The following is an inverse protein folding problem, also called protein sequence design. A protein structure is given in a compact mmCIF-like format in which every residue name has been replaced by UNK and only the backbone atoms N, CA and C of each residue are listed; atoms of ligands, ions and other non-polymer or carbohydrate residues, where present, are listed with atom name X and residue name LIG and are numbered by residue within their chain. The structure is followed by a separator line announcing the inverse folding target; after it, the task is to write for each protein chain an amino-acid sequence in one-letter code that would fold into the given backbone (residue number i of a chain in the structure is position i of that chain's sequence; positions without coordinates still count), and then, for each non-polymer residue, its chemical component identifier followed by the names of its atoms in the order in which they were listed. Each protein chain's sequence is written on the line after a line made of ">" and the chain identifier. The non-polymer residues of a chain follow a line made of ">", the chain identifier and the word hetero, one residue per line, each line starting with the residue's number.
data_IF_915789840020
#
_entry.id   IF_915789840020
#
_cell.length_a   1.000
_cell.length_b   1.000
_cell.length_c   1.000
_cell.angle_alpha   90.00
_cell.angle_beta   90.00
_cell.angle_gamma   90.00
#
_symmetry.space_group_name_H-M   'P 1'
#
loop_
_entity.id
_entity.type
_entity.pdbx_description
1 polymer ?
#
# COMPACT_ATOMS: atom_id res chain seq x y z
N UNK A 1 43.20 -37.73 -9.19
CA UNK A 1 43.52 -36.57 -9.84
C UNK A 1 42.14 -35.86 -10.38
N UNK A 2 41.18 -34.61 -9.54
CA UNK A 2 39.97 -34.53 -9.46
C UNK A 2 39.91 -33.27 -10.36
N UNK A 3 38.95 -33.53 -11.57
CA UNK A 3 39.28 -32.38 -12.79
C UNK A 3 37.41 -31.58 -12.40
N UNK A 4 37.67 -30.36 -12.02
CA UNK A 4 36.56 -29.44 -12.18
C UNK A 4 36.28 -28.78 -12.71
N UNK A 5 35.18 -29.16 -13.55
CA UNK A 5 34.46 -28.00 -14.69
C UNK A 5 33.71 -27.07 -14.26
N UNK A 6 33.72 -25.48 -14.68
CA UNK A 6 33.36 -24.48 -14.80
C UNK A 6 32.31 -24.10 -15.87
N UNK A 7 30.74 -23.80 -15.81
CA UNK A 7 30.05 -23.72 -16.37
C UNK A 7 29.81 -22.24 -16.07
N UNK A 8 29.92 -21.23 -17.27
CA UNK A 8 29.42 -19.92 -17.13
C UNK A 8 28.38 -19.64 -17.92
N UNK A 9 27.45 -19.18 -17.65
CA UNK A 9 26.02 -18.25 -18.52
C UNK A 9 26.00 -17.13 -18.78
N UNK A 10 26.01 -16.50 -19.63
CA UNK A 10 26.09 -15.25 -19.85
C UNK A 10 24.59 -14.91 -20.51
N UNK A 11 24.33 -13.73 -19.88
CA UNK A 11 22.51 -13.98 -19.75
C UNK A 11 22.88 -12.49 -20.98
N UNK A 12 22.95 -12.63 -21.91
CA UNK A 12 22.10 -11.43 -22.93
C UNK A 12 20.74 -10.55 -22.72
N UNK A 13 21.22 -9.52 -21.86
CA UNK A 13 19.87 -8.77 -22.42
C UNK A 13 19.51 -8.36 -23.05
N UNK A 14 18.08 -8.91 -23.58
CA UNK A 14 17.24 -8.10 -25.08
C UNK A 14 16.66 -6.98 -24.49
N UNK A 15 17.06 -5.35 -25.07
CA UNK A 15 16.47 -4.31 -25.08
C UNK A 15 14.83 -4.57 -25.87
N UNK A 16 13.82 -4.98 -25.52
CA UNK A 16 12.76 -4.77 -25.81
C UNK A 16 11.90 -3.63 -26.15
N UNK A 17 11.93 -2.95 -27.32
CA UNK A 17 11.31 -1.47 -28.29
C UNK A 17 9.98 -1.90 -27.90
N UNK A 18 9.01 -1.87 -26.84
CA UNK A 18 7.77 -1.91 -27.06
C UNK A 18 6.80 -0.68 -28.02
N UNK A 19 6.15 -0.87 -28.87
CA UNK A 19 5.46 -0.18 -29.85
C UNK A 19 4.04 0.40 -28.90
N UNK A 20 4.18 1.95 -29.24
CA UNK A 20 2.98 2.51 -28.41
C UNK A 20 1.73 2.07 -29.32
N UNK A 21 1.06 0.93 -29.36
CA UNK A 21 -0.30 0.71 -29.78
C UNK A 21 -1.33 1.04 -29.27
N UNK A 22 -2.11 2.47 -29.07
CA UNK A 22 -3.15 2.98 -28.98
C UNK A 22 -4.64 2.43 -29.03
N UNK A 23 -4.81 1.62 -28.55
CA UNK A 23 -6.44 1.30 -28.82
C UNK A 23 -6.90 -0.02 -27.49
N UNK A 24 -7.54 0.40 -26.87
CA UNK A 24 -8.70 0.75 -26.51
C UNK A 24 -8.94 1.46 -24.69
N UNK A 25 -9.04 2.56 -24.79
CA UNK A 25 -9.04 3.08 -23.22
C UNK A 25 -10.69 3.35 -22.64
N UNK A 26 -10.95 1.90 -22.58
CA UNK A 26 -12.59 2.15 -22.69
C UNK A 26 -12.89 0.96 -21.77
N UNK A 27 -12.25 -0.06 -21.37
CA UNK A 27 -12.59 -0.92 -20.86
C UNK A 27 -11.40 -1.69 -19.66
N UNK A 28 -10.53 -0.95 -19.36
CA UNK A 28 -9.73 -0.93 -18.18
C UNK A 28 -10.69 -0.32 -17.03
N UNK A 29 -11.64 -1.44 -16.40
CA UNK A 29 -12.51 -1.23 -15.75
C UNK A 29 -11.42 -0.58 -14.06
N UNK A 30 -12.10 0.57 -13.68
CA UNK A 30 -12.36 1.18 -12.46
C UNK A 30 -11.97 0.61 -11.12
N UNK A 31 -10.58 -0.42 -11.20
CA UNK A 31 -10.08 -0.92 -9.93
C UNK A 31 -8.32 -1.10 -9.91
N UNK A 32 -8.12 0.20 -8.79
CA UNK A 32 -7.56 0.84 -8.13
C UNK A 32 -6.47 1.88 -8.11
N UNK A 33 -7.27 2.92 -8.94
CA UNK A 33 -7.01 4.08 -9.01
C UNK A 33 -7.77 4.87 -7.64
N UNK A 34 -7.22 5.14 -6.24
CA UNK A 34 -7.73 5.82 -5.32
C UNK A 34 -7.60 7.51 -5.88
N UNK A 35 -9.02 8.09 -6.17
CA UNK A 35 -9.14 9.59 -6.26
C UNK A 35 -9.98 10.33 -4.66
N UNK A 36 -10.24 11.47 -5.08
CA UNK A 36 -10.60 12.46 -4.53
C UNK A 36 -12.36 12.59 -3.90
N UNK A 37 -13.03 11.12 -4.96
CA UNK A 37 -14.19 10.63 -5.14
C UNK A 37 -14.13 8.96 -4.09
N UNK A 38 -12.48 8.38 -3.52
CA UNK A 38 -12.69 6.88 -3.27
C UNK A 38 -12.92 7.56 -1.66
N UNK A 39 -13.81 6.51 -1.20
CA UNK A 39 -14.06 6.63 0.37
C UNK A 39 -13.06 5.75 1.07
N UNK A 40 -12.32 6.13 1.94
CA UNK A 40 -11.37 5.42 2.80
C UNK A 40 -11.40 5.29 4.16
N UNK A 41 -11.48 4.81 5.36
CA UNK A 41 -11.77 4.61 6.10
C UNK A 41 -10.13 5.01 7.48
N UNK A 42 -10.53 4.74 8.56
CA UNK A 42 -8.88 4.96 9.11
C UNK A 42 -8.68 3.47 9.33
N UNK A 43 -8.93 2.35 8.94
CA UNK A 43 -8.05 1.19 8.62
C UNK A 43 -7.61 1.17 7.28
N UNK A 44 -7.90 1.75 6.70
CA UNK A 44 -6.76 2.03 5.21
C UNK A 44 -5.36 1.90 4.67
N UNK A 45 -4.66 1.06 4.45
CA UNK A 45 -3.15 0.86 4.12
C UNK A 45 -2.99 0.61 2.40
N UNK A 46 -2.14 1.77 2.67
CA UNK A 46 -1.43 2.00 1.09
C UNK A 46 0.08 1.59 1.04
N UNK A 47 0.15 0.48 0.84
CA UNK A 47 1.89 -0.02 0.45
C UNK A 47 2.30 1.76 -0.13
N UNK A 48 3.28 2.23 0.74
CA UNK A 48 3.88 3.31 0.15
C UNK A 48 2.95 4.75 0.27
N UNK A 49 2.72 4.92 0.75
CA UNK A 49 1.63 6.08 1.26
C UNK A 49 0.88 6.23 2.62
N UNK A 50 1.02 4.77 3.10
CA UNK A 50 0.66 4.80 4.89
C UNK A 50 -0.87 4.72 4.89
N UNK A 51 -0.98 4.93 6.49
CA UNK A 51 -2.36 4.52 6.72
C UNK A 51 -3.35 5.52 6.76
N UNK A 52 -4.53 5.63 6.15
CA UNK A 52 -5.50 6.55 6.28
C UNK A 52 -5.72 7.87 7.25
N UNK A 53 -5.85 8.04 7.63
CA UNK A 53 -6.53 9.11 9.04
C UNK A 53 -7.94 10.12 8.20
N UNK A 54 -8.90 8.80 8.68
CA UNK A 54 -10.28 9.38 7.56
C UNK A 54 -10.73 11.28 8.45
N UNK A 55 -10.41 11.69 9.77
CA UNK A 55 -10.63 12.92 10.04
C UNK A 55 -9.71 14.07 9.57
N UNK A 56 -8.37 13.69 9.33
CA UNK A 56 -7.38 14.32 8.32
C UNK A 56 -7.04 14.23 6.56
N UNK A 57 -8.34 13.01 6.03
CA UNK A 57 -7.93 13.05 5.11
C UNK A 57 -6.77 12.55 4.30
N UNK A 58 -5.89 12.35 4.95
CA UNK A 58 -4.70 12.22 4.48
C UNK A 58 -3.84 10.96 5.23
N UNK A 59 -2.55 10.41 4.36
CA UNK A 59 -1.79 9.40 4.94
C UNK A 59 -0.88 9.49 5.68
N UNK A 60 -0.60 8.76 7.16
CA UNK A 60 0.50 8.82 8.27
C UNK A 60 1.25 7.76 8.25
N UNK A 61 2.30 7.71 8.98
CA UNK A 61 3.31 6.54 8.98
C UNK A 61 2.74 5.66 10.13
N UNK A 62 2.10 5.99 10.73
CA UNK A 62 1.15 5.10 11.68
C UNK A 62 -0.10 4.96 11.53
N UNK A 63 -0.91 3.68 11.99
CA UNK A 63 -2.31 4.02 12.17
C UNK A 63 -2.64 5.02 13.17
N UNK A 64 -4.13 5.17 12.62
CA UNK A 64 -4.75 6.45 13.74
C UNK A 64 -5.38 6.05 15.02
N UNK A 65 -4.82 6.47 15.83
CA UNK A 65 -5.25 6.33 17.17
C UNK A 65 -3.71 5.32 17.88
N UNK A 66 -2.83 4.92 16.88
CA UNK A 66 -1.82 4.50 17.23
C UNK A 66 -1.03 4.87 18.93
N UNK A 67 -0.82 3.96 19.46
CA UNK A 67 -0.40 4.32 20.89
C UNK A 67 0.98 3.67 20.93
N UNK A 68 2.09 4.23 21.29
CA UNK A 68 3.92 4.37 21.22
C UNK A 68 3.93 3.68 23.08
N UNK A 69 4.42 2.81 23.51
CA UNK A 69 4.59 2.46 24.88
C UNK A 69 5.59 2.79 24.98
N UNK A 70 6.46 3.06 24.30
CA UNK A 70 7.87 4.26 25.10
C UNK A 70 7.49 5.65 25.56
N UNK A 71 6.74 6.16 24.62
CA UNK A 71 6.53 7.39 24.60
C UNK A 71 5.35 8.04 25.28
N UNK A 72 4.48 6.77 25.94
CA UNK A 72 3.27 7.14 26.15
C UNK A 72 2.25 7.96 25.69
N UNK A 73 2.59 8.19 24.38
CA UNK A 73 1.40 9.21 23.44
C UNK A 73 0.62 8.21 21.75
N UNK A 74 -0.39 8.79 21.92
CA UNK A 74 -1.25 8.31 20.67
C UNK A 74 -0.58 8.68 19.49
N UNK A 75 -0.25 8.97 18.65
CA UNK A 75 -0.32 9.05 17.05
C UNK A 75 -1.95 9.39 16.30
N UNK A 76 -1.88 10.48 16.02
CA UNK A 76 -3.05 11.13 15.13
C UNK A 76 -2.66 12.04 14.28
N UNK A 77 -3.05 12.06 12.92
CA UNK A 77 -3.20 13.59 12.12
C UNK A 77 -1.42 14.40 11.75
N UNK A 78 -0.40 13.26 12.09
CA UNK A 78 0.79 13.77 11.99
C UNK A 78 1.44 13.88 13.35
N UNK A 79 0.47 14.17 14.59
CA UNK A 79 1.14 14.75 15.70
C UNK A 79 1.23 13.36 16.63
N UNK A 80 1.94 13.58 17.85
CA UNK A 80 1.54 13.15 19.02
C UNK A 80 0.77 13.34 20.16
N UNK A 81 0.07 13.02 20.60
CA UNK A 81 -1.00 13.68 22.07
C UNK A 81 -1.35 13.06 23.22
N UNK A 82 -1.35 12.81 23.99
CA UNK A 82 -1.21 12.24 25.08
C UNK A 82 -2.64 11.57 25.67
N UNK A 83 -3.95 11.73 24.76
CA UNK A 83 -5.14 11.10 24.77
C UNK A 83 -5.01 10.72 23.15
N UNK A 84 -6.54 9.64 23.03
CA UNK A 84 -6.34 9.34 21.31
C UNK A 84 -7.38 10.56 21.00
N UNK A 85 -7.52 10.64 19.86
CA UNK A 85 -8.29 11.99 19.04
C UNK A 85 -9.63 10.92 19.21
N UNK A 86 -10.28 12.00 18.91
CA UNK A 86 -11.82 11.51 19.59
C UNK A 86 -12.59 12.36 18.41
N UNK A 87 -12.72 12.02 17.31
CA UNK A 87 -13.54 12.03 15.74
C UNK A 87 -14.86 10.85 15.72
N UNK A 88 -15.96 11.71 15.22
CA UNK A 88 -16.97 10.71 15.16
C UNK A 88 -16.20 10.00 13.26
N UNK A 89 -16.04 10.89 12.46
CA UNK A 89 -15.32 10.72 11.12
C UNK A 89 -14.60 9.52 10.57
N UNK A 90 -15.17 8.04 10.57
CA UNK A 90 -14.38 6.78 9.90
C UNK A 90 -14.04 6.52 9.03
N UNK A 91 -15.10 7.21 8.53
CA UNK A 91 -15.00 7.53 7.04
C UNK A 91 -14.96 8.40 5.92
N UNK A 92 -13.91 9.06 4.55
CA UNK A 92 -14.47 9.75 4.42
C UNK A 92 -13.37 9.76 3.17
N UNK A 93 -13.05 11.00 2.07
CA UNK A 93 -13.07 11.07 0.47
C UNK A 93 -11.61 11.38 1.11
N UNK A 94 -10.36 10.83 0.47
CA UNK A 94 -8.82 11.90 0.50
C UNK A 94 -8.78 13.31 0.00
N UNK A 95 -7.96 13.85 0.55
CA UNK A 95 -7.71 15.33 -0.17
C UNK A 95 -6.97 15.32 -1.44
N UNK A 96 -6.58 15.92 -2.09
CA UNK A 96 -6.49 16.22 -3.72
C UNK A 96 -4.69 15.15 -3.81
N UNK A 97 -3.83 15.97 -2.87
CA UNK A 97 -2.30 15.88 -2.85
C UNK A 97 -2.64 14.09 -1.81
N UNK A 98 -3.12 13.70 -1.13
CA UNK A 98 -3.66 12.69 -0.68
C UNK A 98 -4.18 11.67 -1.71
N UNK A 99 -4.82 12.08 -2.18
CA UNK A 99 -5.14 11.03 -3.61
C UNK A 99 -4.04 10.92 -4.63
N UNK A 100 -3.44 11.94 -4.80
CA UNK A 100 -2.49 12.09 -5.47
C UNK A 100 -1.17 11.04 -5.81
N UNK A 101 -0.89 10.70 -4.21
CA UNK A 101 0.44 9.97 -3.85
C UNK A 101 -0.28 8.90 -3.35
N UNK A 102 -1.41 8.42 -2.94
CA UNK A 102 -1.61 7.06 -3.04
C UNK A 102 -1.69 6.50 -4.32
N UNK A 103 -2.41 7.49 -5.34
CA UNK A 103 -2.25 7.00 -7.23
C UNK A 103 -1.08 6.54 -7.35
N UNK A 104 -0.36 7.44 -7.17
CA UNK A 104 1.43 7.33 -7.83
C UNK A 104 1.87 6.00 -6.83
N UNK A 105 1.73 5.37 -5.72
CA UNK A 105 1.88 4.53 -4.67
C UNK A 105 1.49 3.58 -5.82
N UNK A 106 0.41 3.03 -5.53
CA UNK A 106 -0.20 1.76 -6.18
C UNK A 106 0.32 2.20 -7.53
N UNK A 107 0.76 3.35 -8.45
CA UNK A 107 0.89 2.92 -9.82
C UNK A 107 2.57 2.07 -9.59
N UNK A 108 3.18 2.74 -8.97
CA UNK A 108 4.46 2.49 -8.79
C UNK A 108 5.12 0.80 -8.38
N UNK A 109 3.95 0.14 -7.54
CA UNK A 109 3.66 -0.80 -7.65
C UNK A 109 2.72 -2.09 -8.29
N UNK A 110 2.27 -1.65 -9.39
CA UNK A 110 1.66 -2.18 -10.47
C UNK A 110 3.20 -2.70 -11.43
N UNK A 111 3.57 -1.34 -11.26
CA UNK A 111 4.85 -1.55 -12.64
C UNK A 111 5.60 -2.72 -12.51
N UNK A 112 5.74 -3.23 -10.91
CA UNK A 112 6.64 -3.92 -10.39
C UNK A 112 5.82 -5.44 -10.79
N UNK A 113 5.01 -5.59 -10.49
CA UNK A 113 4.48 -7.01 -11.36
C UNK A 113 4.04 -7.85 -9.95
N UNK A 114 4.12 -6.81 -8.90
CA UNK A 114 3.75 -7.82 -7.69
C UNK A 114 1.74 -7.33 -7.43
N UNK A 115 1.33 -8.86 -8.03
CA UNK A 115 -0.02 -8.66 -8.15
C UNK A 115 -0.71 -9.02 -6.93
N UNK A 116 -1.07 -8.41 -6.17
CA UNK A 116 -2.26 -8.39 -4.64
C UNK A 116 -2.73 -7.10 -4.18
N UNK A 117 -3.99 -6.94 -4.04
CA UNK A 117 -5.18 -6.33 -3.69
C UNK A 117 -4.89 -4.92 -3.26
N UNK A 118 -5.08 -4.35 -3.61
CA UNK A 118 -4.85 -2.32 -3.67
C UNK A 118 -4.59 -1.59 -2.65
N UNK A 119 -5.26 -2.00 -1.28
CA UNK A 119 -5.21 -1.68 0.24
C UNK A 119 -5.65 -2.80 1.28
N UNK A 120 -4.74 -2.73 2.07
CA UNK A 120 -5.00 -3.46 3.50
C UNK A 120 -6.18 -2.90 4.11
N UNK A 121 -7.25 -3.50 4.07
CA UNK A 121 -8.24 -2.90 5.26
C UNK A 121 -8.20 -3.77 6.59
N UNK A 122 -7.29 -3.32 7.83
CA UNK A 122 -7.02 -4.32 8.80
C UNK A 122 -7.97 -4.06 9.85
N UNK A 123 -8.76 -4.88 10.07
CA UNK A 123 -9.62 -4.46 11.55
C UNK A 123 -8.81 -4.86 12.36
N UNK A 124 -8.81 -4.29 13.25
CA UNK A 124 -8.44 -4.26 15.01
C UNK A 124 -8.80 -4.97 15.62
N UNK A 125 -8.38 -6.46 15.46
CA UNK A 125 -8.37 -7.50 16.58
C UNK A 125 -8.50 -8.66 16.11
N UNK A 126 -6.85 -9.19 16.15
CA UNK A 126 -6.30 -10.23 16.15
C UNK A 126 -5.83 -11.34 14.89
N UNK A 127 -5.26 -10.47 14.02
CA UNK A 127 -4.85 -11.44 12.81
C UNK A 127 -3.45 -12.02 13.19
N UNK A 128 -3.66 -13.52 13.36
CA UNK A 128 -2.57 -14.66 13.53
C UNK A 128 -2.91 -15.07 12.28
N UNK A 129 -2.85 -15.57 11.40
CA UNK A 129 -2.70 -16.34 10.21
C UNK A 129 -1.25 -16.37 9.75
N UNK A 130 -0.63 -17.52 10.13
CA UNK A 130 0.39 -18.26 9.87
C UNK A 130 0.14 -19.24 8.97
N UNK A 131 0.11 -19.30 7.61
CA UNK A 131 -0.10 -20.71 7.11
C UNK A 131 0.80 -21.37 6.95
N UNK A 132 0.95 -22.79 7.74
CA UNK A 132 1.91 -23.47 7.38
C UNK A 132 1.23 -24.58 6.42
N UNK A 133 1.89 -24.30 5.23
CA UNK A 133 1.68 -25.81 4.33
C UNK A 133 2.45 -26.74 4.84
N UNK A 134 1.78 -28.17 5.50
CA UNK A 134 2.54 -29.00 5.43
C UNK A 134 2.62 -30.21 3.92
N UNK A 135 3.43 -30.41 3.72
CA UNK A 135 3.23 -31.62 2.56
C UNK A 135 3.37 -32.92 3.05
N UNK A 136 2.35 -33.53 2.27
CA UNK A 136 1.82 -35.05 2.93
C UNK A 136 2.91 -35.67 1.96
#
# INVERSE_FOLDING_TARGET
>A
MKRSSSVRRILLGGLATGALAATSAADAQTVGRITESTYLTNEDHIPGAGHYHAPFRAFYPHPYNHYDAQKQLYFYGGTWGPAPHRSIVNISTPGSDAARIAAAALAARSATGVGGSNYIHRNGFGSTSRSFSTPS
#
